data_IF_423304096579
#
_entry.id   IF_423304096579
#
_cell.length_a   1.000
_cell.length_b   1.000
_cell.length_c   1.000
_cell.angle_alpha   90.00
_cell.angle_beta   90.00
_cell.angle_gamma   90.00
#
_symmetry.space_group_name_H-M   'P 1'
#
loop_
_entity.id
_entity.type
_entity.pdbx_description
1 polymer ?
#
# COMPACT_ATOMS: atom_id res chain seq x y z
N UNK A 1 -5.67 8.03 -4.28
CA UNK A 1 -4.00 8.40 -3.48
C UNK A 1 -3.93 8.63 -1.99
N UNK A 2 -4.63 9.40 -1.29
CA UNK A 2 -4.23 9.91 0.14
C UNK A 2 -4.34 8.19 1.12
N UNK A 3 -4.87 6.93 0.75
CA UNK A 3 -5.35 6.44 1.33
C UNK A 3 -3.62 5.28 1.05
N UNK A 4 -3.12 5.12 -0.10
CA UNK A 4 -2.17 4.71 -0.27
C UNK A 4 -0.73 5.33 0.09
N UNK A 5 -1.18 6.89 0.29
CA UNK A 5 0.10 7.36 0.83
C UNK A 5 0.51 7.40 2.70
N UNK A 6 -0.85 7.19 3.17
CA UNK A 6 -0.78 6.83 4.25
C UNK A 6 -0.32 6.11 4.91
N UNK A 7 -0.59 4.37 3.90
CA UNK A 7 -0.98 3.25 4.09
C UNK A 7 0.36 2.31 4.01
N UNK A 8 1.01 3.11 2.72
CA UNK A 8 1.88 1.78 1.79
C UNK A 8 2.88 2.55 1.71
N UNK A 9 3.44 3.87 1.37
CA UNK A 9 4.61 4.43 0.73
C UNK A 9 5.65 4.64 1.96
N UNK A 10 5.24 4.19 3.74
CA UNK A 10 6.41 4.31 4.22
C UNK A 10 6.80 3.45 3.73
N UNK A 11 6.97 2.44 3.43
CA UNK A 11 7.16 0.90 3.49
C UNK A 11 8.03 0.26 1.78
N UNK A 12 6.92 1.29 1.36
CA UNK A 12 6.87 0.71 -0.30
C UNK A 12 7.21 2.03 -1.41
N UNK A 13 8.13 3.22 -0.55
CA UNK A 13 9.19 4.01 -1.37
C UNK A 13 10.38 3.48 -2.14
N UNK A 14 10.59 4.54 -2.93
CA UNK A 14 12.35 3.94 -2.92
C UNK A 14 13.30 3.80 -2.22
N UNK A 15 13.01 4.87 -1.52
CA UNK A 15 13.72 5.48 0.10
C UNK A 15 12.43 5.45 1.15
N UNK A 16 12.84 4.11 1.52
CA UNK A 16 11.72 3.85 2.71
C UNK A 16 11.91 4.25 4.15
N UNK A 17 10.96 5.09 4.42
CA UNK A 17 11.08 5.57 5.94
C UNK A 17 10.67 4.57 7.22
N UNK A 18 9.88 3.86 7.09
CA UNK A 18 9.81 2.80 7.93
C UNK A 18 10.90 1.98 8.44
N UNK A 19 10.94 2.29 9.78
CA UNK A 19 12.37 1.03 10.21
C UNK A 19 11.77 -0.47 9.95
N UNK A 20 13.33 -1.25 9.66
CA UNK A 20 13.27 -2.55 8.89
C UNK A 20 12.89 -2.60 7.74
N UNK A 21 12.90 -1.90 7.05
CA UNK A 21 12.57 -1.52 5.57
C UNK A 21 14.15 -0.94 4.90
N UNK A 22 15.21 -1.60 4.15
CA UNK A 22 16.12 -0.85 3.64
C UNK A 22 15.71 -0.76 1.77
N UNK A 23 14.57 -0.95 1.62
CA UNK A 23 14.09 -1.19 0.19
C UNK A 23 12.75 -1.51 0.25
N UNK A 24 11.96 -1.18 -0.82
CA UNK A 24 10.50 -1.41 -0.83
C UNK A 24 10.46 -3.31 -0.86
N UNK A 25 9.49 -3.56 -0.47
CA UNK A 25 9.09 -5.14 -0.26
C UNK A 25 9.17 -6.12 -1.51
N UNK A 26 9.69 -6.79 -2.08
CA UNK A 26 9.18 -7.48 -3.48
C UNK A 26 9.85 -6.53 -4.75
N UNK A 27 10.22 -5.35 -4.08
CA UNK A 27 10.85 -4.37 -5.57
C UNK A 27 9.94 -3.22 -5.74
N UNK A 28 8.46 -3.52 -5.36
CA UNK A 28 7.43 -2.67 -5.54
C UNK A 28 7.27 -1.45 -4.38
N UNK A 29 7.66 -0.41 -5.79
CA UNK A 29 7.66 1.17 -5.29
C UNK A 29 5.76 1.78 -5.71
N UNK A 30 5.66 2.66 -4.85
CA UNK A 30 5.25 3.57 -5.12
C UNK A 30 4.51 5.29 -5.04
N UNK A 31 6.22 5.52 -5.87
CA UNK A 31 6.39 6.97 -5.43
C UNK A 31 5.80 7.95 -6.35
N UNK A 32 4.91 6.98 -7.52
CA UNK A 32 4.34 7.72 -8.66
C UNK A 32 2.68 6.74 -8.79
N UNK A 33 2.28 7.79 -9.24
CA UNK A 33 0.73 7.32 -9.82
C UNK A 33 0.79 6.23 -10.99
N UNK A 34 1.61 5.99 -11.50
CA UNK A 34 2.21 5.43 -12.65
C UNK A 34 2.33 4.33 -11.79
N UNK A 35 3.12 4.03 -11.20
CA UNK A 35 3.57 2.90 -10.42
C UNK A 35 2.32 2.28 -9.18
N UNK A 36 1.74 2.96 -8.27
CA UNK A 36 0.57 2.55 -7.73
C UNK A 36 -1.10 1.96 -8.92
N UNK A 37 -1.08 2.67 -10.15
CA UNK A 37 -2.05 2.22 -11.08
C UNK A 37 -1.37 0.71 -11.65
N UNK A 38 0.17 0.27 -12.09
CA UNK A 38 0.64 -0.70 -12.40
C UNK A 38 0.68 -1.91 -11.02
N UNK A 39 -0.08 -1.72 -10.06
CA UNK A 39 0.02 -2.40 -8.86
C UNK A 39 -0.92 -2.30 -8.24
N UNK A 40 -2.37 -2.07 -8.79
CA UNK A 40 -3.61 -1.54 -8.38
C UNK A 40 -4.17 -2.66 -8.01
N UNK A 41 -4.41 -4.31 -8.63
CA UNK A 41 -4.69 -5.41 -8.53
C UNK A 41 -4.38 -6.33 -7.24
N UNK A 42 -2.52 -6.06 -7.11
CA UNK A 42 -2.00 -6.85 -6.11
C UNK A 42 -2.49 -5.78 -5.47
N UNK A 43 -2.08 -4.77 -5.14
CA UNK A 43 -3.06 -3.57 -3.72
C UNK A 43 -4.20 -3.95 -2.90
N UNK A 44 -5.21 -4.32 -3.94
CA UNK A 44 -6.30 -4.51 -3.70
C UNK A 44 -6.53 -6.31 -3.61
N UNK A 45 -5.79 -6.98 -3.56
CA UNK A 45 -5.51 -8.31 -3.51
C UNK A 45 -5.32 -8.04 -1.84
N UNK A 46 -3.60 -7.94 -1.63
CA UNK A 46 -3.28 -7.77 -0.47
C UNK A 46 -3.94 -7.09 0.60
N UNK A 47 -4.59 -5.93 0.40
CA UNK A 47 -5.47 -5.41 1.36
C UNK A 47 -6.93 -6.06 1.67
N UNK A 48 -7.77 -6.80 0.92
CA UNK A 48 -9.04 -7.26 0.88
C UNK A 48 -8.65 -9.05 1.37
N UNK A 49 -7.42 -9.34 1.48
CA UNK A 49 -7.33 -10.63 2.35
C UNK A 49 -7.08 -10.17 3.87
N UNK A 50 -6.88 -8.54 4.08
CA UNK A 50 -5.79 -8.34 5.12
C UNK A 50 -4.60 -8.54 5.39
N UNK A 51 -3.85 -9.01 4.71
CA UNK A 51 -1.94 -8.84 4.53
C UNK A 51 -1.28 -8.10 4.74
N UNK A 52 -1.84 -6.58 4.20
CA UNK A 52 -1.34 -5.55 4.60
C UNK A 52 -2.09 -4.47 4.98
N UNK A 53 -2.08 -3.45 5.47
CA UNK A 53 -0.43 -3.35 5.96
C UNK A 53 -0.20 -4.40 6.82
N UNK A 54 1.19 -4.99 6.92
CA UNK A 54 1.50 -6.05 8.21
C UNK A 54 1.17 -5.59 9.38
N UNK A 55 0.31 -6.39 10.15
CA UNK A 55 0.20 -6.47 11.32
C UNK A 55 -0.92 -5.40 11.94
N UNK A 56 -1.72 -4.64 10.52
CA UNK A 56 -2.41 -3.11 10.87
C UNK A 56 -1.39 -2.09 11.25
N UNK A 57 -0.41 -2.27 11.42
CA UNK A 57 0.87 -1.38 11.35
C UNK A 57 0.38 0.60 11.17
N UNK A 58 -0.33 0.21 10.39
CA UNK A 58 -0.61 2.05 9.73
C UNK A 58 -2.21 2.33 10.42
N UNK A 59 -2.83 1.31 11.28
CA UNK A 59 -4.33 1.33 11.30
C UNK A 59 -5.26 1.58 10.69
N UNK A 60 -4.86 1.13 9.62
CA UNK A 60 -6.21 0.69 8.60
C UNK A 60 -7.47 0.36 8.63
N UNK A 61 -8.64 0.88 8.76
CA UNK A 61 -9.65 0.50 9.32
C UNK A 61 -10.39 -0.27 8.35
N UNK A 62 -11.85 -0.58 8.13
CA UNK A 62 -12.09 -1.76 7.10
C UNK A 62 -13.46 -0.52 6.22
N UNK A 63 -13.43 0.40 6.86
CA UNK A 63 -14.36 1.55 5.48
C UNK A 63 -12.90 2.09 4.23
N UNK A 64 -11.64 2.18 4.88
CA UNK A 64 -10.47 2.74 4.16
C UNK A 64 -10.32 0.90 3.09
N UNK A 65 -10.53 0.06 3.89
CA UNK A 65 -9.90 -1.33 2.67
C UNK A 65 -11.18 -1.33 1.81
N UNK A 66 -12.12 -0.96 2.29
CA UNK A 66 -13.31 -1.07 1.37
C UNK A 66 -13.29 -0.10 0.25
N UNK A 67 -12.58 0.84 0.79
CA UNK A 67 -12.80 2.34 -0.34
C UNK A 67 -11.28 1.47 -1.22
N UNK A 68 -10.50 0.73 -0.93
CA UNK A 68 -9.39 0.35 -1.59
C UNK A 68 -9.69 -0.72 -2.79
N UNK A 69 -10.70 -1.10 -2.08
CA UNK A 69 -11.64 -2.80 -2.94
C UNK A 69 -12.30 -2.15 -3.53
N UNK A 70 -13.21 -1.37 -3.26
CA UNK A 70 -13.78 -1.13 -4.84
C UNK A 70 -13.30 0.15 -5.77
N UNK A 71 -11.91 0.26 -5.68
CA UNK A 71 -11.21 1.10 -6.43
C UNK A 71 -11.21 0.99 -8.11
N UNK A 72 -12.18 1.49 -9.30
CA UNK A 72 -12.00 1.17 -9.86
C UNK A 72 -10.92 1.74 -11.31
N UNK A 73 -10.36 2.58 -11.36
CA UNK A 73 -9.77 3.60 -12.29
C UNK A 73 -8.22 3.47 -11.68
#
# INVERSE_FOLDING_TARGET
QPLIDRHCIACHSQQPTQPGFSAPPAGIAYDSEAQIRLHKENIQQVVASRYMPLGNMTGMTDEERAAISAWSE
#
